data_IF_622064926535
#
_entry.id   IF_622064926535
#
_cell.length_a   1.000
_cell.length_b   1.000
_cell.length_c   1.000
_cell.angle_alpha   90.00
_cell.angle_beta   90.00
_cell.angle_gamma   90.00
#
_symmetry.space_group_name_H-M   'P 1'
#
loop_
_entity.id
_entity.type
_entity.pdbx_description
1 polymer ?
#
# COMPACT_ATOMS: atom_id res chain seq x y z
N UNK A 1 1.61 -29.80 18.67
CA UNK A 1 0.61 -28.33 19.07
C UNK A 1 0.40 -27.68 17.49
N UNK A 2 -1.17 -28.12 16.86
CA UNK A 2 -1.05 -27.64 15.39
C UNK A 2 -1.53 -26.02 16.01
N UNK A 3 -0.47 -25.26 15.68
CA UNK A 3 -0.31 -23.83 15.08
C UNK A 3 -0.97 -23.38 13.83
N UNK A 4 -2.40 -23.00 13.87
CA UNK A 4 -3.40 -22.27 13.15
C UNK A 4 -2.82 -21.19 12.65
N UNK A 5 -2.12 -21.32 11.34
CA UNK A 5 -1.64 -19.78 10.49
C UNK A 5 -2.81 -19.37 10.15
N UNK A 6 -3.37 -17.73 10.80
CA UNK A 6 -4.17 -17.02 10.38
C UNK A 6 -3.87 -15.81 9.54
N UNK A 7 -2.72 -15.70 8.86
CA UNK A 7 -1.86 -14.68 8.58
C UNK A 7 -3.07 -14.39 7.04
N UNK A 8 -3.52 -15.65 6.26
CA UNK A 8 -4.23 -15.57 5.26
C UNK A 8 -5.58 -14.58 5.34
N UNK A 9 -5.95 -14.87 6.49
CA UNK A 9 -7.44 -14.36 7.20
C UNK A 9 -7.06 -12.70 7.77
N UNK A 10 -6.47 -12.38 8.10
CA UNK A 10 -5.60 -11.17 8.50
C UNK A 10 -5.33 -10.78 7.42
N UNK A 11 -4.60 -11.12 6.46
CA UNK A 11 -4.53 -10.25 4.91
C UNK A 11 -5.82 -9.89 4.60
N UNK A 12 -7.14 -10.89 4.00
CA UNK A 12 -7.99 -10.59 3.63
C UNK A 12 -9.14 -9.91 4.43
N UNK A 13 -8.62 -9.49 6.15
CA UNK A 13 -9.23 -8.91 6.42
C UNK A 13 -9.06 -7.74 6.72
N UNK A 14 -7.70 -7.22 6.30
CA UNK A 14 -6.80 -6.04 6.28
C UNK A 14 -7.69 -5.31 4.73
N UNK A 15 -7.33 -6.39 3.82
CA UNK A 15 -7.64 -5.96 2.39
C UNK A 15 -9.06 -5.23 2.22
N UNK A 16 -9.99 -5.59 2.98
CA UNK A 16 -11.32 -5.94 3.00
C UNK A 16 -11.55 -4.01 3.66
N UNK A 17 -10.45 -3.66 4.84
CA UNK A 17 -10.57 -2.53 5.19
C UNK A 17 -10.41 -1.69 4.29
N UNK A 18 -8.79 -1.41 3.60
CA UNK A 18 -8.37 -0.89 3.01
C UNK A 18 -8.75 -0.62 1.22
N UNK A 19 -9.85 -1.41 1.11
CA UNK A 19 -10.12 -0.91 -0.24
C UNK A 19 -11.91 -0.61 -0.01
N UNK A 20 -12.26 -0.57 1.24
CA UNK A 20 -13.39 -0.22 1.97
C UNK A 20 -13.03 1.64 2.07
N UNK A 21 -14.83 2.36 2.12
CA UNK A 21 -14.70 3.43 3.17
C UNK A 21 -14.88 3.68 4.08
N UNK A 22 -14.56 1.86 5.14
CA UNK A 22 -14.57 2.42 6.05
C UNK A 22 -13.78 2.79 7.13
N UNK A 23 -13.73 3.91 8.01
CA UNK A 23 -12.12 3.96 9.04
C UNK A 23 -11.84 2.94 10.06
N UNK A 24 -11.13 2.38 10.55
CA UNK A 24 -10.98 1.59 11.76
C UNK A 24 -12.32 1.62 12.79
N UNK A 25 -12.40 2.43 12.84
CA UNK A 25 -13.43 2.65 14.30
C UNK A 25 -14.89 1.84 13.56
N UNK A 26 -15.22 1.98 12.73
CA UNK A 26 -16.36 1.32 11.94
C UNK A 26 -16.31 -0.42 11.74
N UNK A 27 -15.08 -1.09 12.08
CA UNK A 27 -14.96 -2.35 11.92
C UNK A 27 -14.78 -2.69 13.50
N UNK A 28 -15.80 -3.95 13.62
CA UNK A 28 -16.48 -4.55 14.24
C UNK A 28 -14.86 -5.27 15.32
N UNK A 29 -14.08 -4.49 15.49
CA UNK A 29 -12.55 -5.09 16.51
C UNK A 29 -12.06 -3.94 16.75
N UNK A 30 -11.74 -3.71 18.35
CA UNK A 30 -10.80 -2.67 18.75
C UNK A 30 -9.48 -2.94 18.15
N UNK A 31 -9.15 -1.48 17.71
CA UNK A 31 -8.13 -0.44 17.34
C UNK A 31 -6.52 -1.31 17.71
N UNK A 32 -6.61 -1.45 18.68
CA UNK A 32 -5.62 -2.13 19.05
C UNK A 32 -5.39 -3.90 18.62
N UNK A 33 -6.81 -4.60 18.35
CA UNK A 33 -6.53 -5.67 17.56
C UNK A 33 -6.23 -5.89 16.64
N UNK A 34 -6.98 -4.91 15.84
CA UNK A 34 -6.31 -4.48 14.15
C UNK A 34 -5.54 -4.26 13.75
N UNK A 35 -4.45 -3.25 14.88
CA UNK A 35 -2.87 -3.01 14.29
C UNK A 35 -2.44 -3.82 15.07
N UNK A 36 -2.38 -4.93 16.30
CA UNK A 36 -2.00 -6.13 16.26
C UNK A 36 -1.71 -7.36 15.28
N UNK A 37 -3.28 -7.22 14.73
CA UNK A 37 -3.42 -8.49 13.43
C UNK A 37 -2.60 -8.11 12.14
N UNK A 38 -2.57 -7.08 11.78
CA UNK A 38 -2.40 -6.52 10.75
C UNK A 38 -0.65 -6.12 10.44
N UNK A 39 0.38 -5.76 12.09
CA UNK A 39 1.77 -5.26 11.73
C UNK A 39 2.00 -5.25 10.67
N UNK A 40 2.63 -6.92 10.36
CA UNK A 40 3.13 -8.14 9.93
C UNK A 40 3.02 -7.31 8.26
N UNK A 41 1.73 -6.82 7.91
CA UNK A 41 1.76 -6.18 6.73
C UNK A 41 2.40 -4.91 6.35
N UNK A 42 2.65 -3.96 7.40
CA UNK A 42 3.14 -2.63 7.32
C UNK A 42 4.98 -2.98 6.79
N UNK A 43 5.28 -4.27 7.73
CA UNK A 43 6.63 -4.09 7.46
C UNK A 43 6.89 -4.99 5.83
N UNK A 44 5.55 -5.14 5.07
CA UNK A 44 6.10 -5.64 3.79
C UNK A 44 6.20 -4.20 2.47
N UNK A 45 7.74 -4.36 2.33
CA UNK A 45 8.11 -3.26 1.45
C UNK A 45 8.69 -3.83 0.03
N UNK A 46 7.10 -3.59 -0.73
CA UNK A 46 7.23 -4.27 -2.34
C UNK A 46 8.19 -3.24 -3.29
N UNK A 47 9.23 -4.47 -3.38
CA UNK A 47 10.54 -4.03 -4.38
C UNK A 47 9.32 -3.74 -5.31
N UNK A 48 9.27 -3.23 -6.72
CA UNK A 48 8.25 -3.14 -7.86
C UNK A 48 9.85 -3.44 -8.69
N UNK A 49 9.25 -4.82 -9.49
CA UNK A 49 10.62 -5.18 -10.27
C UNK A 49 10.33 -4.70 -11.84
N UNK A 50 12.03 -4.45 -11.92
CA UNK A 50 12.09 -3.68 -13.55
C UNK A 50 11.04 -4.51 -14.77
N UNK A 51 10.16 -3.79 -15.33
CA UNK A 51 9.42 -4.36 -15.99
C UNK A 51 10.17 -4.98 -16.92
N UNK A 52 11.08 -3.88 -17.66
CA UNK A 52 11.34 -4.14 -18.64
C UNK A 52 11.06 -3.75 -20.12
N UNK A 53 9.56 -3.70 -19.87
CA UNK A 53 8.87 -3.48 -21.46
C UNK A 53 8.76 -1.73 -21.72
N UNK A 54 8.84 -1.76 -22.58
CA UNK A 54 8.32 -0.29 -23.30
C UNK A 54 6.75 0.13 -23.33
N UNK A 55 6.54 1.03 -22.55
CA UNK A 55 5.19 1.60 -22.48
C UNK A 55 4.82 3.12 -23.24
N UNK A 56 4.17 3.04 -24.07
CA UNK A 56 3.37 3.95 -24.76
C UNK A 56 3.31 5.06 -24.28
N UNK A 57 2.57 4.99 -22.83
CA UNK A 57 2.11 5.98 -21.71
C UNK A 57 2.27 5.30 -20.53
N UNK A 58 2.88 5.82 -19.72
CA UNK A 58 3.17 5.96 -18.26
C UNK A 58 2.31 7.15 -17.37
N UNK A 59 1.51 6.81 -16.56
CA UNK A 59 1.12 7.70 -15.42
C UNK A 59 1.60 7.22 -14.34
N UNK A 60 1.49 8.75 -14.16
CA UNK A 60 2.17 9.26 -12.60
C UNK A 60 1.20 9.98 -11.50
N UNK A 61 1.12 9.56 -10.46
CA UNK A 61 0.64 9.75 -9.32
C UNK A 61 0.87 9.92 -8.01
N UNK A 62 0.79 10.91 -7.27
CA UNK A 62 1.46 11.24 -6.26
C UNK A 62 0.67 10.72 -4.81
N UNK A 63 0.82 10.21 -3.74
CA UNK A 63 0.31 10.16 -2.56
C UNK A 63 1.23 10.95 -1.66
N UNK A 64 0.11 12.07 -1.26
CA UNK A 64 0.47 12.89 0.04
C UNK A 64 0.49 12.43 1.25
N UNK A 65 1.33 12.14 2.47
CA UNK A 65 1.85 11.51 3.29
C UNK A 65 2.32 12.46 4.07
N UNK A 66 0.96 13.43 4.95
CA UNK A 66 1.35 14.86 5.67
C UNK A 66 2.61 15.63 4.70
N UNK A 67 2.46 17.00 5.12
CA UNK A 67 3.46 17.72 4.47
C UNK A 67 4.34 17.75 3.55
N UNK A 68 5.37 16.60 4.18
CA UNK A 68 6.69 16.46 3.86
C UNK A 68 6.94 14.99 3.31
N UNK A 69 6.40 14.42 3.01
CA UNK A 69 6.62 12.85 2.24
C UNK A 69 5.68 12.88 0.94
N UNK A 70 5.78 12.12 0.03
CA UNK A 70 5.15 11.88 -1.11
C UNK A 70 5.42 10.49 -1.46
N UNK A 71 3.92 9.36 -1.60
CA UNK A 71 4.70 8.29 -2.68
C UNK A 71 4.19 8.53 -4.38
N UNK A 72 5.24 8.42 -4.84
CA UNK A 72 5.13 8.36 -6.67
C UNK A 72 4.98 7.33 -6.61
N UNK A 73 3.79 7.22 -7.37
CA UNK A 73 3.50 5.77 -8.40
C UNK A 73 3.62 6.10 -9.91
N UNK A 74 4.24 5.23 -10.14
CA UNK A 74 4.04 5.12 -11.62
C UNK A 74 3.43 3.57 -12.09
N UNK A 75 2.03 3.74 -13.23
CA UNK A 75 1.41 2.83 -13.53
C UNK A 75 0.91 2.64 -15.22
N UNK A 76 1.04 1.78 -15.86
CA UNK A 76 -0.07 1.29 -16.75
C UNK A 76 -1.44 1.24 -16.43
N UNK A 77 -2.03 1.20 -17.88
CA UNK A 77 -3.51 0.72 -17.82
C UNK A 77 -3.80 -0.71 -16.78
N UNK A 78 -2.63 -1.42 -16.61
CA UNK A 78 -2.81 -3.33 -15.82
C UNK A 78 -2.43 -2.69 -14.82
N UNK A 79 -1.42 -2.51 -14.01
CA UNK A 79 -0.50 -2.60 -13.02
C UNK A 79 0.29 -0.96 -12.74
N UNK A 80 0.93 -1.32 -11.47
CA UNK A 80 1.91 -0.85 -10.97
C UNK A 80 3.64 -1.15 -11.53
N UNK A 81 4.12 0.13 -12.31
CA UNK A 81 5.28 -0.49 -13.00
C UNK A 81 6.61 -0.34 -11.80
N UNK A 82 6.49 1.29 -10.76
CA UNK A 82 7.45 2.06 -9.74
C UNK A 82 6.70 2.56 -8.96
N UNK A 83 7.60 2.80 -7.99
CA UNK A 83 6.90 3.94 -7.24
C UNK A 83 8.50 4.31 -6.40
N UNK A 84 8.37 5.45 -5.76
CA UNK A 84 9.39 5.68 -5.07
C UNK A 84 8.98 6.83 -4.00
N UNK A 85 9.42 6.80 -2.42
CA UNK A 85 9.13 8.06 -1.30
C UNK A 85 9.94 8.58 -1.72
N UNK A 86 9.74 10.05 -1.66
CA UNK A 86 10.23 11.37 -1.55
C UNK A 86 9.78 11.98 -0.61
N UNK A 87 10.33 13.02 -0.24
CA UNK A 87 10.25 14.26 0.46
C UNK A 87 9.15 15.51 0.29
N UNK A 88 9.60 15.36 -1.11
CA UNK A 88 8.63 16.44 -1.75
C UNK A 88 8.19 16.04 -3.24
N UNK A 89 7.92 16.55 -3.74
CA UNK A 89 7.37 16.13 -5.53
C UNK A 89 8.34 17.75 -6.05
N UNK A 90 9.71 17.55 -5.93
CA UNK A 90 10.67 18.53 -6.65
C UNK A 90 9.84 18.57 -8.39
N UNK A 91 9.14 19.46 -8.63
CA UNK A 91 8.81 19.78 -9.87
C UNK A 91 9.98 20.95 -10.51
N UNK A 92 10.87 20.45 -11.12
CA UNK A 92 11.84 21.32 -11.49
C UNK A 92 11.84 21.05 -13.22
N UNK A 93 10.88 22.00 -14.03
CA UNK A 93 10.87 21.80 -15.11
C UNK A 93 12.27 21.88 -16.32
#
# INVERSE_FOLDING_TARGET
MRRIDSRAKDLAFFLDWLLSKDSIAEKKVSRATFWRRTSWIWEIWPIAPCVGEVFDVVFLDGIWLKRDAVVLIACSRGHVLAWHLAQSECAEA
#
